data_IF_142427268713
#
_entry.id   IF_142427268713
#
_cell.length_a   1.000
_cell.length_b   1.000
_cell.length_c   1.000
_cell.angle_alpha   90.00
_cell.angle_beta   90.00
_cell.angle_gamma   90.00
#
_symmetry.space_group_name_H-M   'P 1'
#
loop_
_entity.id
_entity.type
_entity.pdbx_description
1 polymer ?
#
# COMPACT_ATOMS: atom_id res chain seq x y z
N UNK A 1 -13.67 75.48 -9.31
CA UNK A 1 -12.96 74.21 -9.76
C UNK A 1 -13.12 73.53 -7.82
N UNK A 2 -13.43 72.82 -7.78
CA UNK A 2 -14.25 72.00 -6.76
C UNK A 2 -13.71 70.49 -6.57
N UNK A 3 -12.71 70.16 -6.11
CA UNK A 3 -12.65 68.91 -5.69
C UNK A 3 -12.25 68.48 -4.25
N UNK A 4 -12.83 68.28 -3.27
CA UNK A 4 -12.51 67.76 -1.98
C UNK A 4 -11.96 66.13 -1.78
N UNK A 5 -11.33 66.22 -0.70
CA UNK A 5 -10.51 65.31 -0.41
C UNK A 5 -11.85 64.03 0.69
N UNK A 6 -12.06 63.16 0.80
CA UNK A 6 -11.34 62.35 1.66
C UNK A 6 -10.81 60.27 1.64
N UNK A 7 -10.28 60.53 2.84
CA UNK A 7 -10.48 59.23 2.81
C UNK A 7 -10.85 57.76 2.83
N UNK A 8 -9.64 56.73 2.47
CA UNK A 8 -10.27 55.39 2.40
C UNK A 8 -9.27 54.53 2.32
N UNK A 9 -9.32 53.82 3.82
CA UNK A 9 -8.13 52.79 4.31
C UNK A 9 -9.05 51.44 3.84
N UNK A 10 -7.67 51.06 2.72
CA UNK A 10 -8.58 49.19 2.43
C UNK A 10 -7.53 48.12 2.70
N UNK A 11 -7.77 47.75 4.31
CA UNK A 11 -7.14 46.72 4.55
C UNK A 11 -7.69 45.56 3.63
N UNK A 12 -6.39 45.27 3.21
CA UNK A 12 -6.74 43.67 2.40
C UNK A 12 -6.82 42.43 3.04
N UNK A 13 -7.51 42.08 3.67
CA UNK A 13 -7.52 40.45 4.60
C UNK A 13 -7.30 39.49 3.63
N UNK A 14 -5.90 39.38 3.37
CA UNK A 14 -5.54 38.15 2.33
C UNK A 14 -5.77 37.02 3.43
N UNK A 15 -7.03 36.42 3.48
CA UNK A 15 -7.39 35.13 3.75
C UNK A 15 -6.59 33.57 3.31
N UNK A 16 -5.46 33.57 4.35
CA UNK A 16 -4.64 32.44 3.73
C UNK A 16 -5.37 31.00 4.08
N UNK A 17 -5.69 30.80 2.54
CA UNK A 17 -6.16 29.65 2.90
C UNK A 17 -5.56 27.98 3.08
N UNK A 18 -4.66 27.67 4.14
CA UNK A 18 -4.15 26.61 5.45
C UNK A 18 -4.46 25.74 4.24
N UNK A 19 -4.18 25.17 3.24
CA UNK A 19 -4.52 23.49 2.41
C UNK A 19 -3.50 23.17 3.73
N UNK A 20 -4.15 22.63 4.96
CA UNK A 20 -3.85 21.67 5.95
C UNK A 20 -3.70 20.55 5.31
N UNK A 21 -2.44 19.49 4.93
CA UNK A 21 -2.14 18.56 4.50
C UNK A 21 -3.16 17.18 4.93
N UNK A 22 -4.13 17.16 4.13
CA UNK A 22 -5.00 15.83 5.22
C UNK A 22 -3.71 14.49 4.89
N UNK A 23 -3.72 14.56 6.52
CA UNK A 23 -2.99 13.41 6.95
C UNK A 23 -3.40 12.36 6.62
N UNK A 24 -3.33 11.63 5.31
CA UNK A 24 -3.40 10.20 5.04
C UNK A 24 -3.38 9.40 6.04
N UNK A 25 -4.95 9.24 6.80
CA UNK A 25 -4.50 7.97 7.84
C UNK A 25 -4.14 6.75 7.56
N UNK A 26 -3.79 6.03 7.72
CA UNK A 26 -3.31 4.45 7.55
C UNK A 26 -4.81 3.76 7.42
N UNK A 27 -5.04 3.40 6.37
CA UNK A 27 -6.16 2.74 6.35
C UNK A 27 -5.71 1.02 6.39
N UNK A 28 -6.28 0.77 7.49
CA UNK A 28 -6.24 -1.06 7.76
C UNK A 28 -7.21 -1.78 7.38
N UNK A 29 -7.30 -2.57 5.82
CA UNK A 29 -8.05 -2.94 5.08
C UNK A 29 -8.56 -4.53 5.36
N UNK A 30 -10.06 -4.19 5.29
CA UNK A 30 -10.86 -5.54 5.72
C UNK A 30 -10.57 -6.53 4.53
N UNK A 31 -10.03 -7.65 5.31
CA UNK A 31 -9.97 -9.08 4.28
C UNK A 31 -11.12 -9.91 4.48
N UNK A 32 -11.87 -10.22 3.27
CA UNK A 32 -12.34 -11.86 3.15
C UNK A 32 -11.81 -12.99 3.02
N UNK A 33 -12.60 -13.94 3.29
CA UNK A 33 -11.62 -14.93 3.30
C UNK A 33 -10.87 -15.30 1.60
N UNK A 34 -11.26 -15.05 0.53
CA UNK A 34 -10.68 -14.94 -0.51
C UNK A 34 -9.33 -13.70 -0.36
N UNK A 35 -9.54 -13.02 0.33
CA UNK A 35 -8.23 -12.48 0.49
C UNK A 35 -6.88 -12.58 1.18
N UNK A 36 -7.87 -12.74 2.33
CA UNK A 36 -6.77 -14.08 3.07
C UNK A 36 -5.84 -15.53 2.08
N UNK A 37 -6.67 -16.16 1.53
CA UNK A 37 -5.68 -17.27 1.32
C UNK A 37 -5.59 -16.98 -0.48
N UNK A 38 -4.87 -17.27 -0.88
CA UNK A 38 -3.97 -17.34 -2.57
C UNK A 38 -3.14 -19.14 -2.54
N UNK A 39 -3.77 -19.63 -3.66
CA UNK A 39 -2.96 -21.01 -4.00
C UNK A 39 -2.99 -20.68 -5.17
N UNK A 40 -1.58 -20.53 -6.00
CA UNK A 40 -1.56 -21.27 -7.82
C UNK A 40 -1.82 -22.72 -7.73
N UNK A 41 -1.65 -23.04 -8.93
CA UNK A 41 -0.95 -24.27 -9.45
C UNK A 41 0.48 -24.59 -9.19
N UNK A 42 0.71 -25.69 -8.79
CA UNK A 42 1.42 -26.64 -8.38
C UNK A 42 2.09 -25.64 -6.72
N UNK A 43 1.72 -24.68 -6.57
CA UNK A 43 2.46 -23.58 -5.34
C UNK A 43 1.73 -23.55 -3.83
N UNK A 44 2.20 -23.56 -2.88
CA UNK A 44 1.83 -23.92 -1.66
C UNK A 44 1.01 -22.74 -2.03
N UNK A 45 0.37 -22.47 -0.78
CA UNK A 45 -1.00 -21.62 -0.25
C UNK A 45 -0.07 -20.49 0.71
N UNK A 46 -0.48 -19.71 0.75
CA UNK A 46 -0.24 -18.71 1.42
C UNK A 46 -1.65 -17.85 2.18
N UNK A 47 -1.68 -17.00 3.43
CA UNK A 47 -2.37 -16.57 4.41
C UNK A 47 -2.10 -15.70 4.59
N UNK A 48 -2.74 -14.30 3.91
CA UNK A 48 -2.69 -13.26 4.30
C UNK A 48 -2.96 -12.83 5.55
N UNK A 49 -2.35 -11.87 6.50
CA UNK A 49 -2.91 -11.52 8.18
C UNK A 49 -3.16 -10.70 8.35
N UNK A 50 -2.46 -9.56 7.90
CA UNK A 50 -3.04 -8.10 7.66
C UNK A 50 -2.84 -7.46 6.55
N UNK A 51 -3.59 -6.48 6.32
CA UNK A 51 -3.47 -5.37 4.79
C UNK A 51 -3.70 -3.98 5.20
N UNK A 52 -2.63 -3.17 4.91
CA UNK A 52 -2.22 -1.73 4.93
C UNK A 52 -2.18 -1.05 3.82
N UNK A 53 -2.89 0.13 3.48
CA UNK A 53 -3.09 0.85 2.72
C UNK A 53 -2.50 2.27 3.27
N UNK A 54 -1.64 3.32 2.26
CA UNK A 54 -1.34 4.35 2.73
C UNK A 54 -1.11 5.41 1.80
N UNK A 55 -0.90 6.40 2.11
CA UNK A 55 -0.20 7.66 1.25
C UNK A 55 -1.18 7.55 -0.44
N UNK A 56 -2.61 7.36 -0.22
CA UNK A 56 -3.58 7.16 -1.81
C UNK A 56 -3.90 6.31 -1.80
N UNK A 57 -3.02 5.17 -1.47
CA UNK A 57 -3.52 3.76 -1.89
C UNK A 57 -4.31 3.36 -1.52
N UNK A 58 -5.45 2.65 -2.07
CA UNK A 58 -7.02 2.15 -1.76
C UNK A 58 -6.56 0.96 -1.19
N UNK A 59 -7.75 0.44 -0.46
CA UNK A 59 -7.80 -0.90 0.34
C UNK A 59 -8.69 -2.07 -1.11
N UNK A 60 -9.28 -1.37 -2.24
CA UNK A 60 -9.01 -1.89 -3.38
C UNK A 60 -8.07 -2.50 -4.12
N UNK A 61 -6.73 -1.51 -4.49
CA UNK A 61 -6.31 -2.05 -5.20
C UNK A 61 -4.88 -2.70 -3.95
N UNK A 62 -4.94 -2.55 -2.61
CA UNK A 62 -4.45 -3.08 -1.72
C UNK A 62 -4.57 -4.36 -1.86
N UNK A 63 -5.83 -5.12 -2.19
CA UNK A 63 -6.55 -6.17 -2.32
C UNK A 63 -6.06 -7.08 -3.03
N UNK A 64 -5.94 -6.43 -4.76
CA UNK A 64 -5.39 -6.94 -5.90
C UNK A 64 -3.87 -7.03 -5.92
N UNK A 65 -2.86 -6.29 -5.37
CA UNK A 65 -1.94 -6.39 -4.47
C UNK A 65 -1.30 -8.09 -4.13
N UNK A 66 -2.39 -8.07 -3.24
CA UNK A 66 -1.66 -9.46 -2.69
C UNK A 66 -1.95 -10.57 -3.40
N UNK A 67 -2.85 -10.69 -4.20
CA UNK A 67 -2.80 -11.50 -5.33
C UNK A 67 -2.11 -11.45 -6.14
N UNK A 68 -1.56 -10.35 -6.68
CA UNK A 68 -0.74 -10.68 -7.66
C UNK A 68 1.25 -10.48 -7.56
N UNK A 69 0.98 -10.09 -5.85
CA UNK A 69 2.25 -10.22 -5.42
C UNK A 69 2.81 -11.64 -5.25
N UNK A 70 1.66 -12.35 -4.73
CA UNK A 70 2.03 -14.05 -4.60
C UNK A 70 2.09 -14.61 -5.94
N UNK A 71 1.25 -14.06 -7.06
CA UNK A 71 1.72 -14.61 -8.73
C UNK A 71 3.11 -14.47 -8.70
N UNK A 72 4.16 -13.31 -8.41
CA UNK A 72 4.85 -12.65 -8.70
C UNK A 72 5.87 -13.52 -8.39
N UNK A 73 5.73 -13.47 -6.90
CA UNK A 73 6.50 -14.31 -6.07
C UNK A 73 6.94 -15.99 -6.10
N UNK A 74 5.88 -16.87 -6.85
CA UNK A 74 5.86 -18.28 -7.57
C UNK A 74 6.05 -18.42 -8.80
N UNK A 75 5.79 -17.30 -9.13
CA UNK A 75 6.34 -17.62 -11.06
C UNK A 75 8.03 -18.15 -10.97
N UNK A 76 7.51 -19.03 -12.41
CA UNK A 76 8.43 -20.34 -12.75
C UNK A 76 9.42 -20.61 -11.81
N UNK A 77 8.65 -21.73 -10.80
CA UNK A 77 8.45 -22.44 -10.37
C UNK A 77 9.51 -22.33 -9.14
N UNK A 78 9.77 -20.98 -8.54
CA UNK A 78 11.31 -20.89 -7.62
C UNK A 78 9.86 -21.06 -6.02
N UNK A 79 8.65 -21.53 -5.97
CA UNK A 79 8.62 -22.13 -4.70
C UNK A 79 8.54 -21.05 -3.10
N UNK A 80 8.70 -21.92 -2.32
CA UNK A 80 9.39 -21.28 -1.02
C UNK A 80 10.54 -19.76 -0.95
N UNK A 81 11.43 -20.09 -1.84
CA UNK A 81 12.61 -19.32 -2.22
C UNK A 81 11.99 -18.24 -3.23
N UNK A 82 11.50 -18.55 -4.00
CA UNK A 82 10.54 -17.42 -5.09
C UNK A 82 10.51 -15.72 -4.39
N UNK A 83 11.02 -14.86 -4.84
CA UNK A 83 10.91 -13.65 -4.51
C UNK A 83 10.33 -12.77 -5.65
N UNK A 84 9.81 -11.75 -5.47
CA UNK A 84 9.16 -10.80 -6.51
C UNK A 84 9.86 -9.65 -6.87
N UNK A 85 11.31 -9.71 -7.60
CA UNK A 85 12.05 -8.79 -8.07
C UNK A 85 11.16 -7.54 -9.46
N UNK A 86 10.30 -7.93 -9.73
CA UNK A 86 9.73 -7.32 -10.78
C UNK A 86 8.81 -6.00 -10.38
N UNK A 87 8.45 -5.27 -10.86
CA UNK A 87 7.15 -4.14 -10.29
C UNK A 87 5.83 -4.89 -10.36
N UNK A 88 4.90 -4.63 -9.26
CA UNK A 88 3.55 -5.53 -9.48
C UNK A 88 2.35 -4.02 -9.16
N UNK A 89 1.70 -4.60 -10.35
CA UNK A 89 0.70 -3.28 -10.78
C UNK A 89 1.37 -1.83 -10.77
N UNK A 90 2.49 -1.57 -10.84
CA UNK A 90 3.63 -0.70 -10.90
C UNK A 90 4.58 -0.40 -9.55
N UNK A 91 3.94 -1.35 -8.73
CA UNK A 91 4.82 -0.74 -7.25
C UNK A 91 6.19 -1.53 -7.04
N UNK A 92 7.00 -1.28 -6.37
CA UNK A 92 8.34 -1.57 -6.15
C UNK A 92 8.12 -2.48 -4.89
N UNK A 93 7.97 -4.06 -5.08
CA UNK A 93 8.16 -4.58 -3.44
C UNK A 93 9.30 -5.25 -3.26
N UNK A 94 9.42 -4.91 -1.87
CA UNK A 94 10.36 -5.29 -0.62
C UNK A 94 9.90 -6.50 0.43
N UNK A 95 10.61 -7.40 0.53
CA UNK A 95 9.87 -8.49 1.11
C UNK A 95 10.53 -8.61 2.66
N UNK A 96 10.21 -8.40 3.72
CA UNK A 96 11.49 -9.53 4.65
C UNK A 96 10.70 -10.74 5.33
N UNK A 97 11.52 -11.47 5.64
CA UNK A 97 11.13 -12.65 6.08
C UNK A 97 11.50 -13.11 7.81
N UNK A 98 10.55 -13.67 8.37
CA UNK A 98 10.63 -13.98 9.69
C UNK A 98 10.31 -15.10 10.08
N UNK A 99 10.31 -16.07 11.03
CA UNK A 99 9.96 -17.15 11.62
C UNK A 99 9.71 -18.27 10.63
N UNK A 100 11.49 -18.53 9.80
CA UNK A 100 10.98 -19.33 8.95
C UNK A 100 12.05 -20.87 9.17
N UNK A 101 10.79 -21.71 9.73
CA UNK A 101 11.71 -23.07 9.69
C UNK A 101 10.76 -24.36 8.42
N UNK A 102 11.47 -24.92 8.66
CA UNK A 102 10.70 -26.08 7.79
C UNK A 102 9.63 -25.89 7.12
N UNK A 103 8.58 -25.85 7.60
CA UNK A 103 7.09 -25.94 6.75
C UNK A 103 6.29 -25.34 6.59
N UNK A 104 6.62 -23.48 7.28
CA UNK A 104 6.37 -22.20 6.51
C UNK A 104 7.17 -21.24 7.35
N UNK A 105 6.82 -20.23 6.54
CA UNK A 105 7.95 -18.87 6.71
C UNK A 105 6.41 -17.64 7.16
N UNK A 106 6.41 -16.52 8.10
CA UNK A 106 6.77 -15.17 7.96
C UNK A 106 6.92 -14.46 7.29
N UNK A 107 6.07 -13.16 6.39
CA UNK A 107 6.85 -12.27 5.80
C UNK A 107 5.81 -11.02 5.78
N UNK A 108 6.60 -9.85 5.59
CA UNK A 108 6.21 -8.51 5.79
C UNK A 108 6.37 -8.16 3.93
N UNK A 109 5.95 -7.99 2.97
CA UNK A 109 6.22 -7.45 1.99
C UNK A 109 5.33 -5.69 1.63
N UNK A 110 6.27 -4.99 1.58
CA UNK A 110 6.46 -3.61 1.60
C UNK A 110 6.06 -2.72 0.26
N UNK A 111 5.02 -2.90 -0.68
CA UNK A 111 4.88 -2.48 -2.24
C UNK A 111 4.92 -0.57 -2.12
N UNK A 112 5.78 -0.01 -3.04
CA UNK A 112 5.63 1.69 -2.95
C UNK A 112 5.52 1.82 -4.71
N UNK A 113 4.72 3.05 -4.42
CA UNK A 113 4.29 3.42 -5.80
C UNK A 113 4.21 5.30 -5.77
N UNK A 114 5.43 5.60 -5.64
CA UNK A 114 5.28 7.31 -5.35
C UNK A 114 4.98 7.01 -3.68
N UNK A 115 3.88 8.26 -3.44
CA UNK A 115 3.53 8.15 -1.99
C UNK A 115 2.84 7.17 -1.38
N UNK A 116 2.12 6.57 -2.49
CA UNK A 116 1.35 5.14 -2.24
C UNK A 116 1.88 4.19 -1.83
N UNK A 117 1.49 3.52 -0.43
CA UNK A 117 2.19 2.40 0.31
C UNK A 117 1.23 1.28 0.43
N UNK A 118 1.77 -0.01 0.35
CA UNK A 118 0.39 -0.82 0.87
C UNK A 118 1.75 -1.93 1.56
N UNK A 119 1.45 -2.39 2.79
CA UNK A 119 1.92 -3.61 3.21
C UNK A 119 0.96 -4.59 3.55
N UNK A 120 1.72 -5.80 3.50
CA UNK A 120 0.71 -6.84 3.55
C UNK A 120 1.90 -8.08 4.78
N UNK A 121 1.06 -8.19 5.50
CA UNK A 121 2.15 -9.72 6.60
C UNK A 121 1.42 -11.31 6.07
N UNK A 122 1.90 -11.74 5.94
CA UNK A 122 1.28 -12.92 5.49
C UNK A 122 2.17 -14.22 6.19
N UNK A 123 1.62 -15.75 5.59
CA UNK A 123 2.19 -16.77 6.22
C UNK A 123 2.82 -17.89 5.18
N UNK A 124 3.42 -18.52 4.56
CA UNK A 124 3.49 -18.81 3.57
C UNK A 124 4.12 -20.73 4.11
N UNK A 125 3.01 -21.65 3.56
CA UNK A 125 3.54 -22.89 3.74
C UNK A 125 4.61 -23.09 2.63
N UNK A 126 5.18 -24.60 2.67
CA UNK A 126 6.59 -24.43 1.96
C UNK A 126 6.47 -26.33 1.39
#
# INVERSE_FOLDING_TARGET
MSHRLPLGLLAAAIGGLSLVPASASAATCSLSADDKYHKANNAKPTYTRSLKATGGASCATAKKMIGAYYKCRVSGGKGKKGRCSKKVLGYSCSEKRSNVIATQFDATATCRKGKARIVTAYTQFT
#
